data_IF_020335062937
#
_entry.id   IF_020335062937
#
_cell.length_a   1.000
_cell.length_b   1.000
_cell.length_c   1.000
_cell.angle_alpha   90.00
_cell.angle_beta   90.00
_cell.angle_gamma   90.00
#
_symmetry.space_group_name_H-M   'P 1'
#
loop_
_entity.id
_entity.type
_entity.pdbx_description
1 polymer ?
#
# COMPACT_ATOMS: atom_id res chain seq x y z
N UNK A 1 -26.03 16.61 13.94
CA UNK A 1 -25.19 17.39 13.15
C UNK A 1 -23.71 16.69 13.22
N UNK A 2 -23.49 15.87 12.14
CA UNK A 2 -22.57 15.21 11.63
C UNK A 2 -21.75 16.59 11.51
N UNK A 3 -20.30 16.86 11.82
CA UNK A 3 -19.60 18.24 11.64
C UNK A 3 -19.35 18.03 10.50
N UNK A 4 -18.62 19.39 9.38
CA UNK A 4 -18.33 19.11 8.40
C UNK A 4 -16.77 18.50 8.29
N UNK A 5 -16.23 18.49 9.25
CA UNK A 5 -15.06 17.70 9.32
C UNK A 5 -15.25 15.94 9.67
N UNK A 6 -16.55 15.67 10.18
CA UNK A 6 -16.48 14.23 9.84
C UNK A 6 -16.60 13.87 8.47
N UNK A 7 -17.48 14.74 7.57
CA UNK A 7 -18.08 14.11 6.03
C UNK A 7 -16.32 14.25 4.96
N UNK A 8 -15.66 15.09 5.67
CA UNK A 8 -14.73 15.27 5.04
C UNK A 8 -13.15 14.36 5.19
N UNK A 9 -13.68 13.77 6.18
CA UNK A 9 -12.42 12.86 6.65
C UNK A 9 -12.79 11.47 6.44
N UNK A 10 -14.59 10.84 6.31
CA UNK A 10 -14.58 10.14 5.37
C UNK A 10 -14.65 10.15 4.18
N UNK A 11 -15.13 10.92 3.30
CA UNK A 11 -14.63 10.83 2.22
C UNK A 11 -12.79 10.99 1.71
N UNK A 12 -12.37 11.31 2.64
CA UNK A 12 -10.29 10.69 2.30
C UNK A 12 -10.51 9.65 2.49
N UNK A 13 -11.30 8.54 3.65
CA UNK A 13 -10.40 7.13 3.33
C UNK A 13 -11.36 6.76 2.48
N UNK A 14 -12.70 6.73 2.42
CA UNK A 14 -12.98 6.24 0.78
C UNK A 14 -12.68 6.05 -0.13
N UNK A 15 -11.59 7.72 -0.62
CA UNK A 15 -10.93 8.02 -1.65
C UNK A 15 -9.86 7.04 -1.51
N UNK A 16 -9.12 6.85 -0.17
CA UNK A 16 -7.73 6.06 -0.14
C UNK A 16 -8.22 4.58 -0.57
N UNK A 17 -9.33 3.97 -0.05
CA UNK A 17 -9.59 2.90 -0.04
C UNK A 17 -9.78 2.53 -1.73
N UNK A 18 -10.39 3.18 -2.29
CA UNK A 18 -10.76 3.16 -4.12
C UNK A 18 -9.78 3.45 -4.49
N UNK A 19 -8.29 3.96 -4.21
CA UNK A 19 -7.35 4.16 -5.02
C UNK A 19 -6.78 2.88 -4.39
N UNK A 20 -6.35 2.59 -3.40
CA UNK A 20 -6.33 1.35 -2.97
C UNK A 20 -6.41 0.01 -3.73
N UNK A 21 -7.49 -0.09 -3.68
CA UNK A 21 -8.21 -1.11 -4.70
C UNK A 21 -7.90 -1.23 -6.44
N UNK A 22 -7.90 0.02 -6.63
CA UNK A 22 -7.45 0.44 -8.19
C UNK A 22 -6.43 0.04 -8.50
N UNK A 23 -4.98 0.69 -7.33
CA UNK A 23 -4.31 0.09 -7.41
C UNK A 23 -3.94 -1.41 -7.34
N UNK A 24 -4.20 -2.32 -6.51
CA UNK A 24 -3.89 -3.81 -6.44
C UNK A 24 -4.90 -4.21 -7.81
N UNK A 25 -5.99 -3.81 -8.14
CA UNK A 25 -6.59 -4.55 -9.31
C UNK A 25 -5.77 -4.58 -10.59
N UNK A 26 -5.00 -3.15 -10.67
CA UNK A 26 -3.76 -3.27 -12.06
C UNK A 26 -2.77 -4.13 -11.98
N UNK A 27 -1.97 -4.61 -11.30
CA UNK A 27 -1.28 -5.85 -10.73
C UNK A 27 -1.80 -7.14 -11.97
N UNK A 28 -3.53 -7.43 -11.85
CA UNK A 28 -4.32 -8.20 -12.82
C UNK A 28 -4.09 -8.00 -14.22
N UNK A 29 -3.41 -6.38 -14.71
CA UNK A 29 -3.46 -6.11 -15.90
C UNK A 29 -1.93 -6.32 -16.37
N UNK A 30 -0.84 -6.80 -15.94
CA UNK A 30 0.22 -7.05 -16.05
C UNK A 30 0.30 -8.28 -17.28
N UNK A 31 -0.63 -9.25 -17.15
CA UNK A 31 0.03 -9.89 -17.96
C UNK A 31 -0.16 -9.79 -19.49
N UNK A 32 -1.15 -8.89 -19.78
CA UNK A 32 -1.61 -8.48 -20.94
C UNK A 32 -0.84 -7.22 -21.46
N UNK A 33 0.43 -7.05 -20.88
CA UNK A 33 1.11 -5.92 -21.48
C UNK A 33 2.61 -6.67 -21.24
N UNK A 34 2.94 -8.15 -21.34
CA UNK A 34 4.11 -8.80 -21.78
C UNK A 34 4.93 -8.44 -22.51
N UNK A 35 4.72 -7.52 -23.78
CA UNK A 35 5.49 -7.00 -24.39
C UNK A 35 6.11 -5.58 -24.44
N UNK A 36 5.78 -5.26 -23.26
CA UNK A 36 5.95 -3.66 -22.93
C UNK A 36 6.65 -3.36 -21.48
N UNK A 37 7.96 -3.41 -22.02
CA UNK A 37 8.58 -3.40 -19.85
C UNK A 37 8.62 -2.37 -19.65
N UNK A 38 8.56 -1.11 -19.98
CA UNK A 38 8.09 0.15 -19.11
C UNK A 38 6.83 0.05 -18.54
N UNK A 39 5.70 -0.56 -19.22
CA UNK A 39 4.07 -0.66 -18.78
C UNK A 39 4.18 -1.78 -17.51
N UNK A 40 4.49 -2.97 -17.95
CA UNK A 40 5.09 -3.82 -16.85
C UNK A 40 5.89 -3.30 -15.66
N UNK A 41 6.92 -2.67 -15.72
CA UNK A 41 7.29 -1.97 -14.57
C UNK A 41 6.78 -0.80 -13.33
N UNK A 42 5.88 0.06 -14.44
CA UNK A 42 4.77 0.69 -13.74
C UNK A 42 3.30 0.54 -13.04
N UNK A 43 3.21 -1.03 -13.66
CA UNK A 43 2.17 -1.98 -13.24
C UNK A 43 2.65 -2.68 -12.14
N UNK A 44 3.67 -3.33 -12.13
CA UNK A 44 4.62 -3.75 -10.75
C UNK A 44 4.75 -2.71 -9.81
N UNK A 45 5.51 -1.75 -9.77
CA UNK A 45 6.45 -0.70 -9.00
C UNK A 45 4.88 0.34 -8.35
N UNK A 46 4.31 1.04 -9.19
CA UNK A 46 3.59 1.81 -8.57
C UNK A 46 2.47 1.43 -7.54
N UNK A 47 1.91 -0.09 -8.08
CA UNK A 47 0.72 -0.47 -7.22
C UNK A 47 1.43 -0.92 -5.87
N UNK A 48 2.69 -1.62 -5.87
CA UNK A 48 3.27 -1.96 -4.47
C UNK A 48 3.75 -0.75 -3.92
N UNK A 49 4.31 0.45 -4.04
CA UNK A 49 5.01 1.56 -3.79
C UNK A 49 3.82 1.70 -2.89
N UNK A 50 2.39 2.04 -3.58
CA UNK A 50 1.12 2.81 -2.82
C UNK A 50 0.50 1.61 -2.19
N UNK A 51 0.68 0.17 -2.35
CA UNK A 51 0.15 -0.74 -1.10
C UNK A 51 0.70 -0.84 0.20
N UNK A 52 1.82 -0.26 -0.12
CA UNK A 52 3.06 0.06 0.94
C UNK A 52 2.29 1.02 2.14
N UNK A 53 1.47 1.98 1.42
CA UNK A 53 0.64 2.93 2.83
C UNK A 53 -0.61 2.12 3.51
N UNK A 54 -1.08 1.14 3.13
CA UNK A 54 -2.39 0.93 3.66
C UNK A 54 -2.10 0.43 5.15
N UNK A 55 -1.30 -0.41 5.74
CA UNK A 55 -2.13 -0.12 6.74
C UNK A 55 -0.94 0.95 7.97
N UNK A 56 0.14 1.18 7.72
CA UNK A 56 0.31 2.40 8.06
C UNK A 56 -0.43 3.61 7.66
N UNK A 57 -1.21 3.93 6.96
CA UNK A 57 -2.60 4.91 7.21
C UNK A 57 -3.85 4.43 7.93
N UNK A 58 -4.15 2.91 7.60
CA UNK A 58 -5.11 2.40 8.94
C UNK A 58 -4.69 2.71 10.04
N UNK A 59 -3.61 2.68 10.55
CA UNK A 59 -3.15 2.77 11.63
C UNK A 59 -3.09 4.23 12.10
N UNK A 60 -2.36 4.83 11.47
CA UNK A 60 -2.50 6.48 11.56
C UNK A 60 -3.86 7.27 11.65
N UNK A 61 -4.64 6.67 10.68
CA UNK A 61 -5.97 7.32 11.33
C UNK A 61 -7.00 7.12 12.02
N UNK A 62 -6.50 5.69 12.72
CA UNK A 62 -7.39 5.17 13.82
C UNK A 62 -6.55 5.48 15.32
N UNK A 63 -5.21 5.95 15.12
CA UNK A 63 -4.49 6.07 16.24
C UNK A 63 -5.20 7.39 17.04
N UNK A 64 -5.50 8.60 16.79
CA UNK A 64 -5.83 9.44 17.15
C UNK A 64 -7.42 9.36 17.69
N UNK A 65 -7.78 8.36 17.24
CA UNK A 65 -9.26 8.04 18.10
C UNK A 65 -9.01 6.67 19.34
N UNK A 66 -8.35 5.98 19.03
CA UNK A 66 -8.05 5.00 19.88
C UNK A 66 -6.99 5.06 20.65
N UNK A 67 -6.17 6.18 20.89
CA UNK A 67 -5.66 6.41 21.37
C UNK A 67 -4.02 5.19 21.96
N UNK A 68 -3.41 4.89 20.50
CA UNK A 68 -2.87 3.46 20.45
C UNK A 68 -1.15 4.30 20.63
N UNK A 69 -0.30 3.16 20.93
CA UNK A 69 1.29 3.55 21.57
C UNK A 69 1.78 3.07 19.99
N UNK A 70 2.60 3.95 19.80
CA UNK A 70 3.43 4.33 18.79
C UNK A 70 4.12 3.24 17.80
N UNK A 71 4.78 2.42 19.15
CA UNK A 71 4.84 0.80 18.69
C UNK A 71 4.20 0.25 17.63
N UNK A 72 3.09 0.24 17.53
CA UNK A 72 1.99 -1.09 16.64
C UNK A 72 2.22 0.24 15.66
N UNK A 73 2.71 1.07 15.39
CA UNK A 73 2.67 2.33 14.10
C UNK A 73 4.11 1.50 13.21
N UNK A 74 4.91 1.10 14.04
CA UNK A 74 5.90 0.23 13.85
C UNK A 74 6.10 -1.29 13.53
N UNK A 75 5.17 -2.10 13.67
CA UNK A 75 4.76 -3.15 13.90
C UNK A 75 3.60 -3.04 12.81
N UNK A 76 2.86 -2.02 12.10
CA UNK A 76 2.19 -1.97 10.67
C UNK A 76 2.48 -1.52 9.64
N UNK A 77 3.77 -1.07 9.84
CA UNK A 77 4.92 -0.89 8.77
C UNK A 77 5.89 -1.76 8.01
N UNK A 78 6.17 -2.95 9.31
CA UNK A 78 7.01 -4.00 9.42
C UNK A 78 5.85 -5.46 8.79
N UNK A 79 4.39 -5.28 9.38
CA UNK A 79 3.90 -5.84 8.85
C UNK A 79 2.83 -5.67 7.83
N UNK A 80 2.92 -4.78 7.12
CA UNK A 80 3.02 -4.43 5.28
C UNK A 80 3.94 -5.00 4.86
N UNK A 81 5.34 -4.79 5.18
CA UNK A 81 6.22 -5.32 4.52
C UNK A 81 6.49 -6.61 4.05
N UNK A 82 6.10 -7.08 5.51
CA UNK A 82 6.35 -8.47 5.36
C UNK A 82 4.87 -9.04 4.44
N UNK A 83 3.73 -8.53 4.40
CA UNK A 83 2.52 -8.82 3.50
C UNK A 83 2.74 -8.77 2.06
N UNK A 84 3.65 -7.49 1.64
CA UNK A 84 3.85 -7.63 0.56
C UNK A 84 5.03 -8.73 0.02
N UNK A 85 6.15 -8.78 0.83
CA UNK A 85 7.16 -9.82 0.51
C UNK A 85 5.54 -11.05 0.20
N UNK A 86 5.03 -11.91 0.57
CA UNK A 86 4.74 -12.36 0.94
C UNK A 86 3.36 -12.87 -0.42
N UNK A 87 3.33 -11.22 -0.27
CA UNK A 87 2.36 -11.31 -1.99
C UNK A 87 3.14 -12.06 -3.32
N UNK A 88 4.51 -11.11 -3.67
CA UNK A 88 5.36 -11.35 -4.24
C UNK A 88 5.62 -13.01 -4.27
N UNK A 89 6.08 -13.72 -3.48
CA UNK A 89 6.22 -15.11 -3.32
C UNK A 89 5.01 -15.62 -4.02
N UNK A 90 3.83 -14.97 -3.24
CA UNK A 90 2.51 -16.03 -3.69
C UNK A 90 2.41 -15.58 -5.43
N UNK A 91 2.91 -14.54 -5.96
CA UNK A 91 2.91 -14.14 -7.37
C UNK A 91 3.96 -15.13 -8.31
N UNK A 92 4.81 -15.90 -7.90
CA UNK A 92 5.82 -16.92 -8.27
C UNK A 92 5.10 -18.34 -8.55
N UNK A 93 3.97 -18.22 -7.71
CA UNK A 93 3.33 -19.58 -7.76
C UNK A 93 1.75 -19.50 -8.86
N UNK A 94 1.66 -18.50 -9.47
CA UNK A 94 0.33 -18.13 -10.19
C UNK A 94 0.67 -17.73 -11.80
N UNK A 95 -0.15 -18.48 -12.58
CA UNK A 95 0.01 -17.83 -13.79
C UNK A 95 0.22 -16.86 -14.24
N UNK A 96 1.29 -16.53 -15.31
CA UNK A 96 1.40 -15.62 -15.94
C UNK A 96 2.10 -14.59 -15.58
N UNK A 97 2.79 -14.59 -13.96
CA UNK A 97 2.76 -13.97 -12.70
C UNK A 97 4.45 -14.11 -12.72
N UNK A 98 5.26 -13.75 -12.45
CA UNK A 98 7.09 -13.91 -11.70
C UNK A 98 7.24 -12.62 -10.67
N UNK A 99 8.03 -13.36 -9.56
CA UNK A 99 8.70 -13.38 -8.83
C UNK A 99 9.91 -11.67 -9.32
N UNK A 100 9.50 -10.23 -9.06
CA UNK A 100 9.89 -8.88 -9.37
C UNK A 100 10.87 -8.85 -7.77
N UNK A 101 12.12 -8.36 -8.56
CA UNK A 101 12.90 -7.60 -7.06
C UNK A 101 12.46 -6.45 -7.34
N UNK A 102 12.26 -5.43 -8.32
CA UNK A 102 11.78 -4.63 -8.58
C UNK A 102 10.82 -3.75 -7.68
N UNK A 103 9.51 -4.66 -7.96
CA UNK A 103 8.07 -4.61 -6.91
C UNK A 103 8.74 -4.56 -5.34
N UNK A 104 9.68 -5.21 -4.66
CA UNK A 104 10.18 -5.65 -3.74
C UNK A 104 10.41 -4.31 -3.17
N UNK A 105 11.81 -3.83 -3.81
CA UNK A 105 12.05 -2.61 -3.74
C UNK A 105 11.41 -1.61 -3.82
N UNK A 106 10.28 -1.41 -4.77
CA UNK A 106 9.03 -0.57 -4.50
C UNK A 106 7.97 -0.88 -3.39
N UNK A 107 7.80 -1.74 -2.54
CA UNK A 107 7.31 -1.78 -1.43
C UNK A 107 8.48 -1.75 -0.32
N UNK A 108 9.70 -1.54 -0.51
CA UNK A 108 10.12 -1.56 0.76
C UNK A 108 10.32 0.40 0.68
N UNK A 109 10.92 0.64 -0.61
CA UNK A 109 10.62 2.41 -0.39
C UNK A 109 9.57 3.01 0.13
N UNK A 110 8.30 2.15 -0.38
CA UNK A 110 6.94 2.94 -0.14
C UNK A 110 6.64 2.79 1.37
N UNK A 111 7.12 1.56 2.17
CA UNK A 111 7.05 1.36 3.61
C UNK A 111 8.08 2.89 4.66
N UNK A 112 9.30 3.03 3.85
CA UNK A 112 9.86 3.71 4.52
C UNK A 112 9.29 5.08 4.17
N UNK A 113 8.60 5.47 3.37
CA UNK A 113 8.10 7.17 2.78
C UNK A 113 7.04 7.24 3.54
N UNK A 114 6.17 5.69 3.97
CA UNK A 114 5.08 6.36 4.52
C UNK A 114 5.47 6.33 5.86
N UNK A 115 6.49 5.26 6.68
CA UNK A 115 7.04 5.67 8.03
C UNK A 115 7.25 7.10 8.30
N UNK A 116 8.09 7.72 7.39
CA UNK A 116 8.39 9.74 6.94
C UNK A 116 7.02 10.26 7.06
N UNK A 117 6.35 10.17 6.33
CA UNK A 117 5.06 10.79 6.31
C UNK A 117 3.69 10.83 7.60
N UNK A 118 3.61 9.44 7.86
CA UNK A 118 2.67 9.36 9.06
C UNK A 118 3.26 9.62 10.75
N UNK A 119 4.78 9.31 10.47
CA UNK A 119 5.63 9.86 11.98
C UNK A 119 5.65 11.31 12.04
N UNK A 120 5.23 12.23 11.37
CA UNK A 120 5.45 13.19 11.12
C UNK A 120 4.07 14.07 11.71
N UNK A 121 2.94 12.99 11.32
CA UNK A 121 1.69 13.59 11.57
C UNK A 121 0.86 12.46 13.13
N UNK A 122 1.74 12.00 13.38
CA UNK A 122 1.83 11.03 14.65
C UNK A 122 2.10 11.71 15.85
#
# INVERSE_FOLDING_TARGET
MESIDTKKEQKIVATSIVVGMMLYLSKFLRPYFGSNDFVLFILGFLPNFGLAFAMPFIYASNRIRLNKPLEHFVISCIGTFLLMILNEIRDKYQPDRVFDWDDIYASFFGVVFSFFVFNKIL
#
